data_IF_302600511892
#
_entry.id   IF_302600511892
#
_cell.length_a   1.000
_cell.length_b   1.000
_cell.length_c   1.000
_cell.angle_alpha   90.00
_cell.angle_beta   90.00
_cell.angle_gamma   90.00
#
_symmetry.space_group_name_H-M   'P 1'
#
loop_
_entity.id
_entity.type
_entity.pdbx_description
1 polymer ?
#
# COMPACT_ATOMS: atom_id res chain seq x y z
N UNK A 1 -35.52 20.57 50.05
CA UNK A 1 -34.71 19.18 49.21
C UNK A 1 -33.83 19.95 48.25
N UNK A 2 -32.78 20.58 48.44
CA UNK A 2 -31.76 21.04 47.42
C UNK A 2 -31.29 20.29 46.60
N UNK A 3 -31.22 20.02 45.17
CA UNK A 3 -30.67 19.95 43.85
C UNK A 3 -29.29 19.27 44.56
N UNK A 4 -28.88 17.67 44.58
CA UNK A 4 -26.92 17.04 44.89
C UNK A 4 -26.34 18.31 43.88
N UNK A 5 -25.08 18.70 44.29
CA UNK A 5 -24.68 18.83 43.81
C UNK A 5 -23.24 17.72 43.33
N UNK A 6 -23.29 18.33 41.84
CA UNK A 6 -21.97 17.32 41.18
C UNK A 6 -21.08 17.65 42.02
N UNK A 7 -20.28 16.01 42.08
CA UNK A 7 -18.67 16.49 42.44
C UNK A 7 -18.01 16.91 41.29
N UNK A 8 -16.52 17.37 42.31
CA UNK A 8 -15.54 18.39 41.63
C UNK A 8 -15.18 17.65 40.18
N UNK A 9 -14.82 16.47 39.97
CA UNK A 9 -14.53 15.85 39.20
C UNK A 9 -15.48 15.94 38.24
N UNK A 10 -16.52 16.16 37.69
CA UNK A 10 -17.52 16.13 36.48
C UNK A 10 -17.30 17.51 36.12
N UNK A 11 -16.93 18.55 36.98
CA UNK A 11 -16.96 19.98 36.16
C UNK A 11 -15.93 20.11 35.42
N UNK A 12 -16.89 20.45 34.28
CA UNK A 12 -16.09 20.76 32.65
C UNK A 12 -15.29 21.53 33.11
N UNK A 13 -13.92 21.85 33.23
CA UNK A 13 -13.05 22.82 33.24
C UNK A 13 -13.29 23.89 31.79
N UNK A 14 -13.45 25.27 32.02
CA UNK A 14 -13.11 25.89 31.16
C UNK A 14 -11.53 26.09 30.42
N UNK A 15 -10.95 25.28 29.54
CA UNK A 15 -10.51 26.52 28.27
C UNK A 15 -10.52 27.53 27.23
N UNK A 16 -9.54 28.43 27.58
CA UNK A 16 -9.65 29.84 26.99
C UNK A 16 -8.69 29.90 25.89
N UNK A 17 -9.38 29.85 24.62
CA UNK A 17 -8.73 29.32 23.13
C UNK A 17 -8.62 31.06 22.39
N UNK A 18 -7.60 31.01 22.01
CA UNK A 18 -7.61 32.12 20.84
C UNK A 18 -7.16 31.87 19.44
N UNK A 19 -8.17 32.27 18.23
CA UNK A 19 -8.03 31.27 17.11
C UNK A 19 -8.12 32.77 16.39
N UNK A 20 -7.66 32.87 15.08
CA UNK A 20 -7.13 33.32 14.03
C UNK A 20 -9.12 33.95 13.34
N UNK A 21 -9.35 35.19 12.73
CA UNK A 21 -10.78 35.28 12.97
C UNK A 21 -11.04 34.50 11.97
N UNK A 22 -10.35 34.55 10.44
CA UNK A 22 -10.65 33.57 9.75
C UNK A 22 -10.76 32.00 9.97
N UNK A 23 -9.96 31.06 11.23
CA UNK A 23 -10.33 30.09 11.48
C UNK A 23 -11.52 30.33 12.49
N UNK A 24 -11.54 31.23 13.10
CA UNK A 24 -12.59 31.40 13.99
C UNK A 24 -14.76 31.36 13.05
N UNK A 25 -14.61 32.06 11.75
CA UNK A 25 -15.34 31.93 11.40
C UNK A 25 -15.80 30.89 10.28
N UNK A 26 -14.86 30.00 10.26
CA UNK A 26 -14.71 28.90 9.71
C UNK A 26 -15.48 27.71 10.50
N UNK A 27 -15.45 27.68 11.40
CA UNK A 27 -15.49 26.98 13.13
C UNK A 27 -17.25 27.19 12.97
N UNK A 28 -17.51 28.06 13.03
CA UNK A 28 -18.79 28.92 13.47
C UNK A 28 -20.08 28.36 12.26
N UNK A 29 -19.26 28.32 11.06
CA UNK A 29 -19.84 28.11 9.97
C UNK A 29 -20.46 26.84 10.06
N UNK A 30 -19.36 25.72 10.39
CA UNK A 30 -19.22 24.32 10.62
C UNK A 30 -20.45 24.02 11.87
N UNK A 31 -20.16 24.53 12.53
CA UNK A 31 -21.11 24.31 14.09
C UNK A 31 -22.74 24.81 13.59
N UNK A 32 -22.78 25.95 13.00
CA UNK A 32 -24.14 26.38 12.42
C UNK A 32 -24.48 24.90 11.65
N UNK A 33 -23.80 24.41 10.22
CA UNK A 33 -24.03 23.45 9.49
C UNK A 33 -24.51 22.26 9.89
N UNK A 34 -23.98 21.98 11.28
CA UNK A 34 -23.78 20.67 11.76
C UNK A 34 -24.84 20.91 13.52
N UNK A 35 -26.35 22.06 13.44
CA UNK A 35 -26.66 22.33 14.33
C UNK A 35 -26.41 22.25 15.93
N UNK A 36 -24.73 22.75 16.02
CA UNK A 36 -24.05 22.68 17.25
C UNK A 36 -23.60 24.27 17.75
N UNK A 37 -23.31 23.79 18.88
CA UNK A 37 -22.79 25.45 19.45
C UNK A 37 -21.03 25.27 19.10
N UNK A 38 -20.53 26.30 18.94
CA UNK A 38 -19.08 26.58 18.67
C UNK A 38 -18.36 25.16 19.53
N UNK A 39 -18.61 25.77 20.75
CA UNK A 39 -17.78 24.89 21.79
C UNK A 39 -18.25 23.41 21.56
N UNK A 40 -19.56 22.86 21.08
CA UNK A 40 -19.44 21.71 20.58
C UNK A 40 -18.98 21.20 19.76
N UNK A 41 -18.59 21.91 18.59
CA UNK A 41 -18.06 21.71 17.57
C UNK A 41 -16.49 21.74 17.67
N UNK A 42 -15.69 22.30 18.66
CA UNK A 42 -14.49 22.14 18.82
C UNK A 42 -14.27 21.09 19.65
N UNK A 43 -15.11 20.80 21.16
CA UNK A 43 -15.14 19.88 21.35
C UNK A 43 -15.08 18.34 20.76
N UNK A 44 -15.77 18.15 19.91
CA UNK A 44 -15.94 17.41 18.96
C UNK A 44 -14.91 17.19 18.27
N UNK A 45 -14.43 17.89 17.68
CA UNK A 45 -13.28 18.00 16.62
C UNK A 45 -11.98 17.44 17.58
N UNK A 46 -11.99 18.16 18.75
CA UNK A 46 -10.60 17.40 19.73
C UNK A 46 -10.88 16.34 20.24
N UNK A 47 -12.20 16.21 20.41
CA UNK A 47 -12.08 14.54 20.79
C UNK A 47 -12.34 13.83 19.64
N UNK A 48 -12.04 13.88 18.41
CA UNK A 48 -11.53 13.28 17.09
C UNK A 48 -10.06 13.71 16.75
N UNK A 49 -9.34 13.97 17.76
CA UNK A 49 -7.87 13.74 17.63
C UNK A 49 -7.11 13.23 19.30
N UNK A 50 -8.11 13.64 20.18
CA UNK A 50 -6.61 13.58 21.69
C UNK A 50 -6.76 12.16 21.36
N UNK A 51 -7.07 11.33 21.40
CA UNK A 51 -5.93 10.08 20.73
C UNK A 51 -4.92 9.67 20.45
N UNK A 52 -4.81 10.77 19.50
CA UNK A 52 -3.22 10.50 18.65
C UNK A 52 -2.33 11.29 19.02
N UNK A 53 -1.35 10.59 18.62
CA UNK A 53 0.40 10.87 19.50
C UNK A 53 0.45 12.07 18.48
N UNK A 54 1.66 12.58 18.32
CA UNK A 54 2.50 13.76 17.69
C UNK A 54 2.89 13.17 16.11
N UNK A 55 2.78 11.67 15.93
CA UNK A 55 2.89 11.52 14.49
C UNK A 55 1.48 11.12 13.67
N UNK A 56 0.50 10.80 14.77
CA UNK A 56 -0.81 10.48 13.69
C UNK A 56 -1.43 11.71 13.70
N UNK A 57 -0.74 13.34 14.53
CA UNK A 57 -1.19 14.07 14.63
C UNK A 57 -0.97 14.97 13.16
N UNK A 58 0.22 14.48 12.81
CA UNK A 58 1.19 15.07 11.66
C UNK A 58 0.63 14.43 10.53
N UNK A 59 0.35 12.92 10.42
CA UNK A 59 -0.95 12.09 9.97
C UNK A 59 -1.69 13.16 9.26
N UNK A 60 -2.97 13.37 10.21
CA UNK A 60 -4.12 13.54 9.79
C UNK A 60 -3.96 15.22 9.11
N UNK A 61 -2.78 15.89 9.56
CA UNK A 61 -2.47 17.43 8.95
C UNK A 61 -2.22 17.13 7.61
N UNK A 62 -1.41 16.30 7.17
CA UNK A 62 -0.82 15.77 6.05
C UNK A 62 -1.72 15.47 4.65
N UNK A 63 -2.50 14.68 5.17
CA UNK A 63 -3.73 14.12 4.80
C UNK A 63 -4.72 14.95 4.28
N UNK A 64 -5.27 16.09 5.42
CA UNK A 64 -6.32 16.83 5.04
C UNK A 64 -5.45 18.23 3.92
N UNK A 65 -4.17 18.38 4.52
CA UNK A 65 -3.29 19.38 3.01
C UNK A 65 -3.58 18.67 1.89
N UNK A 66 -2.83 17.40 2.13
CA UNK A 66 -3.29 16.83 0.17
C UNK A 66 -5.14 16.71 -0.20
N UNK A 67 -6.00 16.67 0.54
CA UNK A 67 -7.51 16.58 0.17
C UNK A 67 -7.90 18.06 -0.40
N UNK A 68 -7.03 19.03 0.36
CA UNK A 68 -7.19 20.36 0.07
C UNK A 68 -6.57 20.49 -1.32
N UNK A 69 -5.05 20.25 -1.81
CA UNK A 69 -4.36 20.53 -2.67
C UNK A 69 -5.08 20.00 -4.16
N UNK A 70 -5.77 18.71 -3.67
CA UNK A 70 -6.26 17.95 -4.36
C UNK A 70 -7.60 18.46 -5.15
N UNK A 71 -8.45 18.87 -4.23
CA UNK A 71 -9.98 20.22 -4.39
C UNK A 71 -9.16 21.01 -5.54
N UNK A 72 -8.88 21.62 -5.02
CA UNK A 72 -8.15 23.28 -5.48
C UNK A 72 -7.83 22.61 -7.15
N UNK A 73 -7.07 21.72 -7.11
CA UNK A 73 -6.11 20.92 -8.59
C UNK A 73 -8.04 20.94 -9.52
N UNK A 74 -8.50 19.64 -8.61
CA UNK A 74 -9.73 19.45 -9.23
C UNK A 74 -11.15 21.00 -9.05
N UNK A 75 -10.58 22.06 -9.37
CA UNK A 75 -11.06 23.49 -10.13
C UNK A 75 -12.77 23.47 -8.69
N UNK A 76 -11.86 23.05 -7.17
CA UNK A 76 -12.68 23.42 -5.91
C UNK A 76 -14.02 21.98 -5.67
N UNK A 77 -13.97 21.14 -6.69
CA UNK A 77 -15.32 19.78 -6.41
C UNK A 77 -14.69 19.09 -4.82
N UNK A 78 -15.64 19.23 -4.45
CA UNK A 78 -15.58 18.31 -2.91
C UNK A 78 -15.58 17.15 -3.53
N UNK A 79 -14.18 16.41 -2.39
CA UNK A 79 -14.14 15.00 -2.86
C UNK A 79 -15.26 13.74 -2.54
N UNK A 80 -16.11 14.50 -1.66
CA UNK A 80 -17.26 13.25 -1.17
C UNK A 80 -18.25 13.55 -2.06
N UNK A 81 -18.68 14.74 -3.11
CA UNK A 81 -19.57 14.71 -4.11
C UNK A 81 -18.87 14.73 -5.72
N UNK A 82 -17.68 14.04 -6.06
CA UNK A 82 -17.48 14.51 -7.35
C UNK A 82 -16.55 12.88 -7.30
N UNK A 83 -17.03 12.03 -8.97
CA UNK A 83 -16.24 11.00 -8.77
C UNK A 83 -14.42 11.16 -8.92
N UNK A 84 -14.34 11.98 -9.44
CA UNK A 84 -13.01 12.36 -9.92
C UNK A 84 -11.91 12.86 -8.55
N UNK A 85 -12.52 13.45 -7.91
CA UNK A 85 -12.25 14.16 -6.71
C UNK A 85 -12.10 12.66 -5.91
N UNK A 86 -13.22 12.40 -5.58
CA UNK A 86 -12.97 10.49 -4.89
C UNK A 86 -11.90 9.78 -5.30
N UNK A 87 -12.28 9.69 -6.22
CA UNK A 87 -10.96 8.79 -6.71
C UNK A 87 -9.50 9.40 -6.41
N UNK A 88 -9.12 10.01 -6.70
CA UNK A 88 -8.01 10.94 -6.23
C UNK A 88 -7.71 10.71 -4.88
N UNK A 89 -8.69 10.68 -3.90
CA UNK A 89 -8.33 10.53 -2.56
C UNK A 89 -8.42 9.26 -2.38
N UNK A 90 -8.80 8.67 -2.65
CA UNK A 90 -8.80 6.98 -2.37
C UNK A 90 -7.11 6.52 -3.12
N UNK A 91 -7.12 7.42 -4.15
CA UNK A 91 -5.35 6.84 -4.29
C UNK A 91 -4.59 7.57 -3.54
N UNK A 92 -4.92 8.56 -3.00
CA UNK A 92 -4.21 9.25 -2.11
C UNK A 92 -4.11 8.30 -0.54
N UNK A 93 -5.22 8.33 -0.14
CA UNK A 93 -5.08 7.28 1.36
C UNK A 93 -4.40 5.73 0.76
N UNK A 94 -4.58 5.84 -0.46
CA UNK A 94 -3.93 4.12 -0.55
C UNK A 94 -2.58 3.92 -0.71
N UNK A 95 -1.80 5.15 -1.18
CA UNK A 95 -0.64 5.25 -1.77
C UNK A 95 0.45 6.53 -1.21
N UNK A 96 -0.30 7.86 -0.37
CA UNK A 96 0.25 8.67 -0.17
C UNK A 96 1.03 8.85 1.41
N UNK A 97 0.50 9.65 2.12
CA UNK A 97 1.14 10.34 3.33
C UNK A 97 1.31 8.96 4.31
N UNK A 98 -0.13 7.89 4.44
CA UNK A 98 0.22 6.77 5.12
C UNK A 98 1.13 5.86 4.49
N UNK A 99 1.59 5.95 3.42
CA UNK A 99 3.35 4.95 2.88
C UNK A 99 3.71 5.58 3.11
N UNK A 100 4.23 6.81 3.35
CA UNK A 100 5.30 7.64 4.31
C UNK A 100 5.93 7.58 5.42
N UNK A 101 4.71 7.09 6.11
CA UNK A 101 5.03 7.18 7.34
C UNK A 101 4.45 5.83 7.73
N UNK A 102 5.04 4.23 6.89
CA UNK A 102 5.13 3.15 7.59
C UNK A 102 6.49 2.92 8.44
N UNK A 103 5.78 2.11 9.16
CA UNK A 103 6.93 2.02 10.44
C UNK A 103 8.41 1.30 10.07
N UNK A 104 7.76 0.13 9.32
CA UNK A 104 9.52 -0.30 9.04
C UNK A 104 9.05 -0.68 7.74
N UNK A 105 10.37 -0.14 6.62
CA UNK A 105 10.08 -0.33 5.10
C UNK A 105 11.35 -1.38 5.44
N UNK A 106 10.47 -2.29 4.64
CA UNK A 106 11.61 -3.55 4.49
C UNK A 106 13.08 -3.32 3.41
N UNK A 107 12.73 -1.93 2.65
CA UNK A 107 13.59 -1.56 1.64
C UNK A 107 15.06 -0.91 2.57
N UNK A 108 14.85 -0.55 3.68
CA UNK A 108 15.72 0.01 4.49
C UNK A 108 16.75 -1.22 5.14
N UNK A 109 16.26 -2.20 5.19
CA UNK A 109 17.33 -3.62 5.25
C UNK A 109 18.21 -3.82 4.66
N UNK A 110 19.42 -3.55 4.90
CA UNK A 110 20.74 -3.97 3.89
C UNK A 110 20.80 -4.99 3.44
N UNK A 111 20.12 -6.45 4.52
CA UNK A 111 20.14 -7.34 3.55
C UNK A 111 18.92 -7.58 2.63
N UNK A 112 17.99 -7.23 2.90
CA UNK A 112 16.86 -7.08 1.22
C UNK A 112 17.25 -6.45 0.60
N UNK A 113 17.95 -5.15 0.88
CA UNK A 113 18.76 -3.73 -0.42
C UNK A 113 19.60 -5.26 -0.91
N UNK A 114 20.68 -5.79 -0.67
CA UNK A 114 21.25 -6.57 -0.95
C UNK A 114 20.78 -7.73 -1.94
N UNK A 115 19.93 -8.71 -1.21
CA UNK A 115 18.92 -9.34 -2.06
C UNK A 115 18.89 -8.72 -3.44
N UNK A 116 17.84 -7.88 -2.99
CA UNK A 116 17.00 -6.83 -4.24
C UNK A 116 18.23 -6.73 -5.48
N UNK A 117 19.08 -5.82 -4.47
CA UNK A 117 20.74 -5.79 -5.67
C UNK A 117 20.98 -6.91 -6.81
N UNK A 118 21.12 -7.97 -6.11
CA UNK A 118 21.83 -9.17 -6.25
C UNK A 118 20.20 -9.42 -7.54
N UNK A 119 19.40 -9.64 -7.01
CA UNK A 119 17.94 -9.95 -8.11
C UNK A 119 18.27 -8.70 -9.70
N UNK A 120 18.06 -7.65 -9.26
CA UNK A 120 18.30 -6.94 -10.62
C UNK A 120 19.52 -7.43 -11.52
N UNK A 121 20.84 -7.20 -11.00
CA UNK A 121 21.73 -7.52 -11.39
C UNK A 121 21.93 -8.57 -12.29
N UNK A 122 21.35 -9.70 -11.70
CA UNK A 122 21.09 -11.19 -12.46
C UNK A 122 20.15 -10.76 -13.74
N UNK A 123 19.12 -10.17 -13.42
CA UNK A 123 18.14 -9.76 -14.41
C UNK A 123 19.44 -8.87 -15.75
N UNK A 124 19.72 -8.36 -15.68
CA UNK A 124 20.41 -7.37 -16.40
C UNK A 124 21.41 -8.13 -16.98
N UNK A 125 22.04 -8.83 -16.32
CA UNK A 125 23.18 -9.87 -16.23
C UNK A 125 22.27 -11.21 -17.78
N UNK A 126 20.97 -11.60 -17.57
CA UNK A 126 20.12 -12.30 -18.30
C UNK A 126 19.71 -11.61 -20.04
N UNK A 127 19.31 -10.76 -19.37
CA UNK A 127 18.66 -9.41 -20.33
C UNK A 127 20.18 -9.50 -21.64
N UNK A 128 21.41 -9.34 -21.23
CA UNK A 128 22.56 -9.31 -21.81
C UNK A 128 22.93 -10.35 -22.48
N UNK A 129 22.84 -11.77 -21.50
CA UNK A 129 22.62 -12.82 -22.52
C UNK A 129 21.51 -13.07 -23.62
N UNK A 130 20.56 -12.64 -23.41
CA UNK A 130 19.56 -13.12 -24.55
C UNK A 130 19.26 -12.35 -25.25
N UNK A 131 20.07 -11.22 -25.62
CA UNK A 131 20.71 -10.03 -26.65
C UNK A 131 21.82 -10.63 -27.35
N UNK A 132 23.27 -10.93 -26.49
CA UNK A 132 23.39 -11.97 -27.42
C UNK A 132 23.11 -13.16 -28.09
N UNK A 133 22.44 -13.65 -27.50
CA UNK A 133 21.88 -14.95 -28.26
C UNK A 133 20.64 -14.36 -29.67
N UNK A 134 20.44 -13.95 -29.59
CA UNK A 134 19.83 -13.15 -30.41
C UNK A 134 20.43 -12.43 -31.91
N UNK A 135 21.69 -11.99 -31.43
CA UNK A 135 22.87 -11.44 -32.17
C UNK A 135 23.28 -12.74 -33.25
N UNK A 136 22.97 -13.59 -32.55
CA UNK A 136 23.50 -15.22 -33.38
C UNK A 136 22.16 -15.99 -34.10
N UNK A 137 20.79 -14.62 -34.06
CA UNK A 137 19.81 -15.35 -34.43
C UNK A 137 19.01 -16.42 -34.33
N UNK A 138 19.19 -16.22 -32.65
CA UNK A 138 18.87 -17.54 -31.70
C UNK A 138 17.17 -16.20 -30.89
N UNK A 139 15.92 -17.00 -30.98
CA UNK A 139 15.12 -16.29 -30.47
C UNK A 139 14.70 -17.10 -29.01
N UNK A 140 15.16 -16.64 -28.17
CA UNK A 140 15.24 -17.11 -26.55
C UNK A 140 13.89 -15.95 -25.62
N UNK A 141 12.99 -16.85 -25.35
CA UNK A 141 11.99 -16.46 -24.56
C UNK A 141 12.41 -15.60 -23.34
N UNK A 142 11.89 -14.51 -22.63
CA UNK A 142 12.70 -13.69 -21.86
C UNK A 142 11.03 -14.11 -20.52
N UNK A 143 10.14 -14.84 -21.07
CA UNK A 143 8.85 -14.62 -20.21
C UNK A 143 9.26 -15.95 -19.60
N UNK A 144 9.80 -15.88 -17.71
CA UNK A 144 10.16 -16.67 -17.03
C UNK A 144 8.41 -16.77 -15.97
N UNK A 145 7.41 -16.81 -17.05
CA UNK A 145 5.87 -16.55 -16.45
C UNK A 145 5.53 -18.55 -15.82
N UNK A 146 6.67 -19.09 -16.56
CA UNK A 146 6.20 -20.75 -16.06
C UNK A 146 7.54 -21.34 -15.32
N UNK A 147 6.64 -21.57 -13.72
CA UNK A 147 7.80 -22.07 -12.92
C UNK A 147 7.62 -23.60 -13.32
N UNK A 148 9.35 -24.41 -12.77
CA UNK A 148 8.85 -25.99 -12.79
C UNK A 148 9.31 -26.59 -14.18
N UNK A 149 8.76 -27.71 -14.26
CA UNK A 149 8.99 -28.44 -15.01
C UNK A 149 8.48 -27.61 -16.88
N UNK A 150 7.60 -26.69 -16.98
CA UNK A 150 7.55 -26.34 -18.63
C UNK A 150 8.82 -25.15 -18.83
N UNK A 151 9.55 -24.39 -17.76
CA UNK A 151 10.71 -23.80 -17.76
C UNK A 151 11.85 -24.54 -18.42
N UNK A 152 12.44 -26.18 -17.97
CA UNK A 152 12.99 -27.03 -18.39
C UNK A 152 13.03 -27.43 -19.52
N UNK A 153 11.38 -27.57 -19.99
CA UNK A 153 10.61 -28.13 -21.19
C UNK A 153 10.79 -26.54 -22.33
N UNK A 154 11.15 -25.73 -21.90
CA UNK A 154 11.94 -24.26 -22.95
C UNK A 154 13.12 -24.44 -23.11
N UNK A 155 14.32 -24.34 -22.11
CA UNK A 155 15.64 -24.53 -22.15
C UNK A 155 15.69 -25.43 -23.28
N UNK A 156 15.25 -26.94 -23.39
CA UNK A 156 15.20 -27.93 -24.11
C UNK A 156 15.02 -27.62 -25.50
N UNK A 157 14.04 -26.71 -25.95
CA UNK A 157 13.59 -26.44 -27.26
C UNK A 157 14.46 -25.22 -28.09
N UNK A 158 15.46 -24.34 -27.05
CA UNK A 158 16.24 -23.62 -27.09
C UNK A 158 17.82 -24.64 -27.39
N UNK A 159 18.12 -24.84 -26.45
CA UNK A 159 19.39 -26.17 -26.77
C UNK A 159 19.06 -26.99 -28.51
N UNK A 160 17.60 -27.49 -28.72
CA UNK A 160 17.83 -28.03 -30.17
C UNK A 160 17.75 -27.09 -31.25
N UNK A 161 16.98 -25.74 -30.72
CA UNK A 161 17.70 -24.64 -31.85
C UNK A 161 18.94 -24.13 -32.02
N UNK A 162 20.18 -24.53 -30.75
CA UNK A 162 21.51 -24.12 -30.87
C UNK A 162 21.90 -25.41 -31.70
N UNK A 163 21.64 -26.49 -31.60
CA UNK A 163 22.79 -27.45 -32.01
C UNK A 163 22.06 -27.52 -33.82
N UNK A 164 21.30 -27.07 -34.20
CA UNK A 164 20.90 -27.03 -36.01
C UNK A 164 21.59 -25.73 -36.43
N UNK A 165 22.06 -24.96 -35.55
CA UNK A 165 23.40 -24.25 -36.17
C UNK A 165 24.40 -24.87 -36.81
N UNK A 166 24.76 -24.23 -38.75
CA UNK A 166 25.47 -25.01 -39.21
C UNK A 166 26.98 -24.60 -38.91
N UNK A 167 26.94 -23.55 -38.91
CA UNK A 167 28.59 -23.14 -38.31
C UNK A 167 28.91 -23.55 -36.68
N UNK A 168 29.87 -24.56 -36.57
CA UNK A 168 30.41 -25.25 -35.48
C UNK A 168 30.93 -23.82 -34.50
N UNK A 169 31.71 -22.53 -34.98
CA UNK A 169 32.16 -21.79 -34.18
C UNK A 169 31.37 -21.18 -33.30
N UNK A 170 30.14 -20.52 -34.32
CA UNK A 170 28.53 -19.86 -33.32
C UNK A 170 28.24 -20.80 -32.92
N UNK A 171 27.84 -22.05 -33.09
CA UNK A 171 27.21 -23.08 -32.32
C UNK A 171 27.89 -23.09 -31.10
N UNK A 172 29.07 -23.72 -30.92
CA UNK A 172 29.84 -23.51 -29.83
C UNK A 172 29.38 -22.07 -28.85
N UNK A 173 29.59 -20.95 -29.53
CA UNK A 173 29.55 -19.69 -28.84
C UNK A 173 27.86 -19.77 -28.37
N UNK A 174 27.21 -20.00 -28.82
CA UNK A 174 25.77 -20.21 -28.77
C UNK A 174 25.63 -21.32 -27.48
N UNK A 175 25.92 -22.00 -27.53
CA UNK A 175 25.74 -23.48 -26.21
C UNK A 175 26.68 -22.70 -25.18
N UNK A 176 27.26 -22.24 -25.21
CA UNK A 176 28.27 -21.65 -24.02
C UNK A 176 27.57 -20.54 -23.18
N UNK A 177 26.84 -19.60 -24.20
CA UNK A 177 25.71 -18.63 -23.94
C UNK A 177 24.73 -19.02 -22.93
N UNK A 178 24.31 -20.37 -23.54
CA UNK A 178 23.02 -20.72 -23.21
C UNK A 178 23.17 -21.36 -21.57
N UNK A 179 24.37 -21.90 -21.77
CA UNK A 179 24.61 -22.59 -20.16
C UNK A 179 24.80 -21.50 -18.92
N UNK A 180 25.41 -20.46 -19.40
CA UNK A 180 25.59 -19.06 -18.80
C UNK A 180 23.98 -18.84 -18.84
N UNK A 181 23.08 -18.89 -19.42
CA UNK A 181 21.78 -18.41 -19.13
C UNK A 181 21.31 -19.40 -18.52
N UNK A 182 21.18 -20.68 -18.29
CA UNK A 182 20.62 -21.76 -17.08
C UNK A 182 21.24 -21.58 -15.79
N UNK A 183 22.36 -20.92 -15.92
CA UNK A 183 23.33 -20.62 -14.84
C UNK A 183 22.59 -19.42 -13.88
N UNK A 184 22.45 -18.66 -14.53
CA UNK A 184 21.75 -17.26 -14.38
C UNK A 184 20.13 -17.43 -14.01
N UNK A 185 19.70 -18.60 -14.27
CA UNK A 185 18.13 -18.39 -14.60
C UNK A 185 17.96 -19.41 -12.86
N UNK A 186 19.06 -20.48 -12.70
CA UNK A 186 18.87 -21.01 -11.09
C UNK A 186 19.54 -19.95 -9.73
N UNK A 187 20.43 -19.29 -10.39
CA UNK A 187 20.92 -18.02 -9.02
C UNK A 187 19.79 -17.08 -9.05
N UNK A 188 18.91 -17.00 -10.04
CA UNK A 188 17.36 -15.20 -10.14
C UNK A 188 16.52 -16.36 -9.48
N UNK A 189 16.17 -17.64 -9.28
CA UNK A 189 15.36 -18.77 -8.63
C UNK A 189 15.53 -18.81 -7.33
N UNK A 190 16.86 -19.11 -6.69
CA UNK A 190 17.34 -19.09 -5.80
C UNK A 190 17.07 -17.60 -4.85
N UNK A 191 17.98 -16.53 -5.62
CA UNK A 191 17.90 -15.17 -5.07
C UNK A 191 16.63 -14.58 -5.05
N UNK A 192 15.10 -14.98 -5.63
CA UNK A 192 13.89 -14.88 -5.09
C UNK A 192 13.53 -15.62 -4.67
N UNK A 193 13.78 -16.86 -4.01
CA UNK A 193 13.33 -17.78 -2.75
C UNK A 193 13.64 -16.67 -1.64
N UNK A 194 14.75 -16.31 -1.36
CA UNK A 194 15.57 -15.92 -0.38
C UNK A 194 14.98 -14.19 -0.13
N UNK A 195 14.79 -13.47 -1.27
CA UNK A 195 14.19 -12.43 -1.43
C UNK A 195 12.66 -12.83 -0.16
N UNK A 196 11.63 -13.53 -0.83
CA UNK A 196 10.58 -13.91 -0.49
C UNK A 196 10.89 -14.28 1.00
N UNK A 197 11.66 -15.10 1.64
CA UNK A 197 11.77 -15.45 2.62
C UNK A 197 12.07 -13.87 3.95
N UNK A 198 13.30 -13.34 3.55
CA UNK A 198 13.59 -12.26 3.96
C UNK A 198 12.39 -11.32 4.07
N UNK A 199 11.06 -11.01 2.95
CA UNK A 199 9.97 -10.33 2.69
C UNK A 199 9.02 -10.61 3.82
N UNK A 200 8.74 -11.97 4.02
CA UNK A 200 7.91 -12.68 4.96
C UNK A 200 7.68 -11.99 5.86
N UNK A 201 8.35 -12.05 6.64
CA UNK A 201 7.54 -10.80 8.45
C UNK A 201 7.00 -10.21 8.31
N UNK A 202 7.19 -9.23 7.18
CA UNK A 202 6.69 -7.85 6.52
C UNK A 202 5.01 -8.17 5.88
N UNK A 203 5.22 -8.99 4.90
CA UNK A 203 3.35 -9.58 4.48
C UNK A 203 2.72 -10.21 5.63
N UNK A 204 3.63 -10.82 6.42
CA UNK A 204 2.33 -11.68 8.03
C UNK A 204 2.05 -11.07 8.44
N UNK A 205 3.04 -9.34 8.93
CA UNK A 205 2.47 -8.12 9.15
C UNK A 205 1.12 -7.56 8.83
N UNK A 206 1.90 -7.18 7.59
CA UNK A 206 0.85 -6.43 6.74
C UNK A 206 -0.76 -7.27 6.56
N UNK A 207 -0.71 -8.97 6.47
CA UNK A 207 -1.77 -9.49 6.38
C UNK A 207 -2.63 -9.85 8.09
N UNK A 208 -2.05 -9.68 9.17
CA UNK A 208 -2.54 -9.47 10.13
C UNK A 208 -3.08 -8.16 10.38
N UNK A 209 -2.61 -7.08 9.92
CA UNK A 209 -2.97 -5.56 10.05
C UNK A 209 -4.25 -5.66 9.31
N UNK A 210 -4.34 -6.47 8.00
CA UNK A 210 -5.42 -6.17 7.37
C UNK A 210 -6.70 -6.99 7.92
N UNK A 211 -6.31 -8.19 8.81
CA UNK A 211 -7.11 -9.39 9.51
C UNK A 211 -7.76 -8.64 10.59
N UNK A 212 -7.09 -7.51 11.40
CA UNK A 212 -7.77 -7.02 12.34
C UNK A 212 -8.37 -6.23 12.41
N UNK A 213 -8.25 -5.22 10.58
CA UNK A 213 -9.37 -4.24 10.48
C UNK A 213 -10.37 -5.25 10.15
N UNK A 214 -10.37 -5.99 9.03
CA UNK A 214 -11.73 -6.82 9.04
C UNK A 214 -13.03 -7.20 9.94
N UNK A 215 -12.20 -8.06 10.90
CA UNK A 215 -12.67 -8.30 12.08
C UNK A 215 -13.20 -7.20 12.47
N UNK A 216 -12.85 -5.93 12.93
CA UNK A 216 -13.53 -4.91 13.37
C UNK A 216 -14.80 -4.26 12.88
N UNK A 217 -14.33 -4.21 11.23
CA UNK A 217 -16.07 -4.09 10.45
C UNK A 217 -17.43 -4.77 10.83
N UNK A 218 -16.39 -6.53 10.54
CA UNK A 218 -17.44 -6.97 10.93
C UNK A 218 -18.19 -7.14 12.39
N UNK A 219 -17.30 -6.85 13.46
CA UNK A 219 -17.84 -6.45 14.42
C UNK A 219 -18.89 -5.27 14.61
N UNK A 220 -18.71 -4.10 14.14
CA UNK A 220 -19.43 -3.39 14.18
C UNK A 220 -20.98 -3.26 13.38
N UNK A 221 -20.64 -4.03 12.59
CA UNK A 221 -21.80 -4.65 11.34
C UNK A 221 -22.91 -5.43 12.13
N UNK A 222 -22.12 -6.29 12.60
CA UNK A 222 -23.39 -7.11 13.77
C UNK A 222 -23.51 -6.61 14.76
N UNK A 223 -22.65 -5.88 15.42
CA UNK A 223 -23.46 -4.92 16.70
C UNK A 223 -24.88 -4.29 16.02
N UNK A 224 -24.56 -3.39 14.92
CA UNK A 224 -25.38 -2.71 14.21
C UNK A 224 -26.64 -3.41 13.93
N UNK A 225 -26.56 -4.40 13.31
CA UNK A 225 -27.74 -5.62 13.11
C UNK A 225 -28.58 -5.97 14.25
N UNK A 226 -27.57 -6.27 15.27
CA UNK A 226 -28.43 -6.43 16.71
C UNK A 226 -28.92 -5.55 17.31
N UNK A 227 -28.71 -4.34 17.33
CA UNK A 227 -29.75 -2.98 17.61
C UNK A 227 -30.59 -2.72 16.60
N UNK A 228 -30.90 -3.43 15.35
CA UNK A 228 -31.76 -2.68 14.42
C UNK A 228 -31.28 -1.31 13.80
N UNK A 229 -29.69 -1.26 13.82
CA UNK A 229 -28.93 0.06 13.21
C UNK A 229 -28.87 -0.52 11.62
N UNK A 230 -28.72 0.42 11.01
CA UNK A 230 -28.23 0.28 9.34
C UNK A 230 -26.77 0.09 9.37
N UNK A 231 -26.63 -1.48 9.06
CA UNK A 231 -25.28 -2.07 8.60
C UNK A 231 -24.38 -2.11 7.10
N UNK A 232 -23.62 -2.11 6.93
CA UNK A 232 -23.30 -2.70 5.21
C UNK A 232 -23.18 -4.24 5.58
N UNK A 233 -23.83 -4.84 4.75
CA UNK A 233 -23.85 -6.47 4.56
C UNK A 233 -22.79 -6.67 3.72
N UNK A 234 -21.51 -6.05 2.98
CA UNK A 234 -20.40 -6.62 2.77
C UNK A 234 -19.81 -6.89 4.29
N UNK A 235 -19.71 -5.93 5.38
CA UNK A 235 -18.93 -6.30 6.56
C UNK A 235 -19.17 -7.53 7.10
N UNK A 236 -20.73 -7.65 7.03
CA UNK A 236 -21.37 -8.33 7.75
C UNK A 236 -20.89 -10.06 7.01
N UNK A 237 -20.99 -10.39 5.94
CA UNK A 237 -20.81 -11.35 5.79
C UNK A 237 -19.11 -11.68 5.52
N UNK A 238 -17.97 -10.90 5.94
CA UNK A 238 -16.50 -11.10 5.68
C UNK A 238 -16.16 -10.58 4.13
N UNK A 239 -17.11 -9.93 3.47
CA UNK A 239 -17.30 -10.34 1.68
C UNK A 239 -16.37 -8.78 1.39
N UNK A 240 -15.21 -8.24 2.20
CA UNK A 240 -14.24 -7.07 1.84
C UNK A 240 -13.57 -7.47 0.90
N UNK A 241 -13.71 -7.21 -0.17
CA UNK A 241 -12.97 -7.45 -1.46
C UNK A 241 -11.62 -6.92 -1.41
N UNK A 242 -10.80 -7.84 -1.49
CA UNK A 242 -9.14 -7.66 -1.20
C UNK A 242 -9.00 -6.28 -2.36
N UNK A 243 -9.14 -5.01 -1.81
CA UNK A 243 -8.23 -3.48 -2.50
C UNK A 243 -6.86 -4.01 -2.73
N UNK A 244 -6.76 -4.13 -4.42
CA UNK A 244 -5.52 -4.48 -4.63
C UNK A 244 -4.55 -4.28 -4.11
#
# INVERSE_FOLDING_TARGET
MGRPSKSEEDRRQPVTLRFDPDVRARLEKHAAANGRSLGKEIEARVAATVGLDAQGLDLVRQISAEIVALTKRNKGKRWHADLTSWSAVAEMLAGGPISAMRPDDPWDEEDVKAILGQLINTYDQKANVVSKLAEIGLSISQDNKFGGLLKIASRNLERSSIDAIPDPALRQQALSLHDQLIALDADFDALRHAYGDAMRPYWEAELKGREIYRSHLQDQASHQRTFGEAFNAEHFLGLISSWR
#
